data_IF_292015944839
#
_entry.id   IF_292015944839
#
_cell.length_a   1.000
_cell.length_b   1.000
_cell.length_c   1.000
_cell.angle_alpha   90.00
_cell.angle_beta   90.00
_cell.angle_gamma   90.00
#
_symmetry.space_group_name_H-M   'P 1'
#
loop_
_entity.id
_entity.type
_entity.pdbx_description
1 polymer ?
#
# COMPACT_ATOMS: atom_id res chain seq x y z
N UNK A 1 20.25 18.17 -10.19
CA UNK A 1 18.24 18.53 -10.39
C UNK A 1 17.75 17.28 -10.65
N UNK A 2 16.37 16.87 -9.48
CA UNK A 2 15.69 15.90 -9.61
C UNK A 2 14.95 15.96 -10.66
N UNK A 3 14.82 15.07 -11.16
CA UNK A 3 13.81 15.00 -12.83
C UNK A 3 12.88 14.45 -12.31
N UNK A 4 11.90 15.13 -12.27
CA UNK A 4 9.96 14.30 -12.64
C UNK A 4 10.37 12.80 -12.43
N UNK A 5 9.93 12.11 -11.35
CA UNK A 5 10.52 10.48 -11.88
C UNK A 5 11.58 9.77 -11.12
N UNK A 6 12.53 10.71 -10.74
CA UNK A 6 14.02 10.03 -10.66
C UNK A 6 14.37 11.01 -8.94
N UNK A 7 13.06 10.67 -8.01
CA UNK A 7 13.43 10.98 -6.78
C UNK A 7 14.70 10.64 -5.96
N UNK A 8 15.48 10.77 -5.95
CA UNK A 8 16.78 10.11 -4.37
C UNK A 8 16.31 9.62 -3.47
N UNK A 9 14.93 9.95 -2.95
CA UNK A 9 14.46 9.39 -1.60
C UNK A 9 12.87 8.69 -1.72
N UNK A 10 13.13 7.59 -0.88
CA UNK A 10 11.97 6.73 -0.94
C UNK A 10 10.59 7.18 -0.53
N UNK A 11 10.35 8.23 -0.21
CA UNK A 11 9.22 9.15 0.73
C UNK A 11 8.07 8.29 0.17
N UNK A 12 7.74 8.00 -1.15
CA UNK A 12 6.31 7.17 -1.14
C UNK A 12 6.64 5.55 -0.60
N UNK A 13 7.70 5.04 -0.61
CA UNK A 13 7.26 3.69 0.04
C UNK A 13 7.33 4.02 1.36
N UNK A 14 8.03 4.68 1.97
CA UNK A 14 8.19 5.56 3.56
C UNK A 14 6.58 5.89 4.21
N UNK A 15 5.42 6.49 2.90
CA UNK A 15 4.36 6.54 3.16
C UNK A 15 3.77 5.77 3.35
N UNK A 16 3.57 4.43 2.21
CA UNK A 16 2.97 3.21 2.29
C UNK A 16 3.27 2.48 3.79
N UNK A 17 4.34 2.14 4.31
CA UNK A 17 4.59 1.74 5.51
C UNK A 17 4.16 1.74 6.24
N UNK A 18 4.39 3.51 6.66
CA UNK A 18 3.34 3.97 7.71
C UNK A 18 1.84 3.73 7.40
N UNK A 19 0.93 4.14 6.42
CA UNK A 19 -0.12 3.41 5.92
C UNK A 19 -0.47 2.12 7.04
N UNK A 20 0.32 1.05 6.38
CA UNK A 20 0.43 0.24 6.32
C UNK A 20 0.44 -0.57 7.75
N UNK A 21 1.33 -0.02 8.37
CA UNK A 21 1.70 -0.35 9.81
C UNK A 21 0.35 0.97 10.61
N UNK A 22 -0.02 1.45 10.19
CA UNK A 22 -1.38 2.20 11.40
C UNK A 22 -2.70 1.62 10.54
N UNK A 23 -2.84 1.10 9.62
CA UNK A 23 -3.94 0.37 9.69
C UNK A 23 -4.00 -0.97 10.18
N UNK A 24 -2.95 -2.15 10.04
CA UNK A 24 -3.12 -3.21 10.11
C UNK A 24 -2.29 -3.66 11.17
N UNK A 25 -1.09 -3.26 11.76
CA UNK A 25 -0.49 -3.43 12.55
C UNK A 25 -0.52 -3.27 13.58
N UNK A 26 -0.35 -1.76 14.15
CA UNK A 26 -0.47 -1.17 15.38
C UNK A 26 -2.02 -1.11 15.98
N UNK A 27 -1.98 -1.89 16.89
CA UNK A 27 -3.13 -2.08 17.89
C UNK A 27 -3.36 -3.68 17.95
N UNK A 28 -3.10 -4.77 16.65
CA UNK A 28 -3.17 -5.83 16.85
C UNK A 28 -1.84 -6.61 16.76
N UNK A 29 -0.68 -6.28 17.52
CA UNK A 29 0.16 -6.76 17.75
C UNK A 29 0.63 -8.19 18.13
N UNK A 30 -0.46 -8.32 18.94
CA UNK A 30 -0.79 -9.59 19.98
C UNK A 30 -1.74 -10.59 19.14
N UNK A 31 -2.14 -9.87 18.10
CA UNK A 31 -3.24 -10.81 17.12
C UNK A 31 -2.41 -12.20 16.25
N UNK A 32 -1.62 -11.55 15.50
CA UNK A 32 -0.20 -12.69 15.06
C UNK A 32 0.55 -13.66 16.20
N UNK A 33 -0.12 -14.65 16.05
CA UNK A 33 0.94 -15.96 16.76
C UNK A 33 2.14 -16.22 15.86
N UNK A 34 2.41 -15.83 15.12
CA UNK A 34 4.00 -16.38 14.11
C UNK A 34 4.29 -15.30 13.51
N UNK A 35 5.37 -15.25 13.01
CA UNK A 35 5.88 -14.24 12.02
C UNK A 35 5.15 -14.68 10.26
N UNK A 36 4.55 -16.12 10.32
CA UNK A 36 4.09 -16.92 8.72
C UNK A 36 2.36 -15.85 8.67
N UNK A 37 2.10 -16.03 9.78
CA UNK A 37 0.57 -15.52 10.10
C UNK A 37 0.92 -13.78 10.16
N UNK A 38 1.76 -12.76 10.60
CA UNK A 38 2.23 -11.73 9.99
C UNK A 38 2.59 -11.52 8.54
N UNK A 39 3.39 -12.86 7.94
CA UNK A 39 3.78 -12.63 6.16
C UNK A 39 2.31 -12.41 5.95
N UNK A 40 1.51 -13.86 5.47
CA UNK A 40 0.06 -13.79 5.44
C UNK A 40 -0.83 -12.54 5.77
N UNK A 41 -0.53 -12.13 6.42
CA UNK A 41 -0.85 -10.66 6.59
C UNK A 41 -0.87 -9.76 5.51
N UNK A 42 0.33 -8.99 5.88
CA UNK A 42 1.03 -8.62 5.15
C UNK A 42 0.61 -8.28 3.50
N UNK A 43 0.98 -9.57 3.40
CA UNK A 43 0.33 -10.10 1.74
C UNK A 43 -0.58 -9.79 1.24
N UNK A 44 -1.90 -10.01 2.40
CA UNK A 44 -3.12 -10.17 1.81
C UNK A 44 -3.54 -8.85 1.77
N UNK A 45 -2.76 -7.53 2.81
CA UNK A 45 -3.04 -6.24 2.83
C UNK A 45 -2.28 -5.40 1.66
N UNK A 46 -1.21 -6.13 0.69
CA UNK A 46 -0.56 -5.53 -0.13
C UNK A 46 -1.52 -6.01 -1.81
N UNK A 47 -2.17 -6.77 -1.47
CA UNK A 47 -3.19 -7.19 -2.62
C UNK A 47 -4.68 -6.24 -2.18
N UNK A 48 -5.09 -6.31 -1.08
CA UNK A 48 -6.43 -5.35 -0.41
C UNK A 48 -6.06 -3.85 -1.29
N UNK A 49 -4.74 -2.87 -0.71
CA UNK A 49 -4.03 -2.02 -1.25
C UNK A 49 -4.19 -1.54 -2.59
N UNK A 50 -3.69 -2.59 -3.27
CA UNK A 50 -3.13 -2.55 -4.89
C UNK A 50 -4.61 -2.48 -5.79
N UNK A 51 -5.19 -3.80 -5.32
CA UNK A 51 -6.43 -4.22 -6.13
C UNK A 51 -7.73 -3.91 -5.72
N UNK A 52 -7.98 -3.07 -4.59
CA UNK A 52 -9.34 -3.05 -3.88
C UNK A 52 -9.02 -2.13 -3.10
N UNK A 53 -8.55 -1.04 -3.00
CA UNK A 53 -8.44 0.05 -2.07
C UNK A 53 -9.31 1.29 -2.89
N UNK A 54 -10.39 1.74 -2.29
CA UNK A 54 -11.13 2.98 -2.87
C UNK A 54 -10.02 4.39 -2.08
N UNK A 55 -10.10 5.08 -3.61
CA UNK A 55 -9.55 6.12 -3.39
C UNK A 55 -10.12 7.02 -3.82
N UNK A 56 -10.93 8.16 -3.13
CA UNK A 56 -11.31 9.12 -4.14
C UNK A 56 -10.99 9.76 -5.00
N UNK A 57 -9.74 10.19 -4.34
CA UNK A 57 -8.71 10.79 -5.50
C UNK A 57 -8.56 10.31 -6.80
N UNK A 58 -8.68 9.41 -6.90
CA UNK A 58 -8.47 8.07 -7.80
C UNK A 58 -9.87 7.82 -8.59
N UNK A 59 -11.01 8.88 -8.03
CA UNK A 59 -12.56 8.47 -8.53
C UNK A 59 -12.86 7.28 -8.35
N UNK A 60 -12.48 6.58 -7.29
CA UNK A 60 -12.98 5.22 -6.76
C UNK A 60 -12.07 3.88 -6.71
N UNK A 61 -11.36 3.97 -7.55
CA UNK A 61 -10.00 3.37 -8.52
C UNK A 61 -9.44 3.14 -7.54
N UNK A 62 -8.84 1.34 -7.46
CA UNK A 62 -7.84 0.92 -6.89
C UNK A 62 -6.41 1.30 -7.47
N UNK A 63 -5.34 1.56 -7.26
CA UNK A 63 -4.17 2.05 -7.54
C UNK A 63 -3.75 0.79 -9.11
N UNK A 64 -3.92 0.12 -9.28
CA UNK A 64 -3.99 -1.01 -10.73
C UNK A 64 -4.97 -0.29 -11.65
N UNK A 65 -6.39 -0.08 -11.16
CA UNK A 65 -7.11 0.24 -11.85
C UNK A 65 -6.95 1.69 -12.56
N UNK A 66 -6.42 2.46 -11.64
CA UNK A 66 -5.71 3.74 -12.05
C UNK A 66 -4.66 3.82 -12.92
N UNK A 67 -3.88 2.94 -12.89
CA UNK A 67 -2.50 2.54 -13.39
C UNK A 67 -3.19 2.38 -14.86
N UNK A 68 -4.17 1.41 -14.85
CA UNK A 68 -4.14 0.61 -16.56
C UNK A 68 -5.15 1.46 -17.11
N UNK A 69 -5.94 2.42 -16.27
CA UNK A 69 -7.16 3.61 -17.26
C UNK A 69 -5.62 4.75 -18.18
N UNK A 70 -4.93 4.93 -17.22
CA UNK A 70 -3.75 6.01 -18.17
C UNK A 70 -3.23 4.98 -19.33
N UNK A 71 -3.36 3.74 -19.87
CA UNK A 71 -2.94 3.34 -21.07
C UNK A 71 -4.14 3.09 -21.86
N UNK A 72 -4.79 3.73 -21.95
CA UNK A 72 -6.62 3.74 -22.66
C UNK A 72 -6.51 5.39 -23.12
#
# INVERSE_FOLDING_TARGET
MSRKGNSPDNGMMESFFGILKSEMFYGYEKSFQSLEDLEKAIVNYIDYYNNKRIKVKLKGLSPVQYRTKSFQ
#
